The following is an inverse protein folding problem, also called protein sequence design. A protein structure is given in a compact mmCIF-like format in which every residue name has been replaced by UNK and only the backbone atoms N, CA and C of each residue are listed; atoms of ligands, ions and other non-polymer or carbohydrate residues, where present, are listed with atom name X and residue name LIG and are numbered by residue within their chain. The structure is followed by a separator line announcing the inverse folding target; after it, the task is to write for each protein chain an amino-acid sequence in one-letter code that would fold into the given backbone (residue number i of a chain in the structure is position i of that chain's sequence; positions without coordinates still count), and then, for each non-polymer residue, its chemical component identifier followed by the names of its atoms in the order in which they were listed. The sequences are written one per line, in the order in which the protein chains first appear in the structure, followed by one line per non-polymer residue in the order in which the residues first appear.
data_IF_148521536126
#
_entry.id   IF_148521536126
#
_cell.length_a   1.000
_cell.length_b   1.000
_cell.length_c   1.000
_cell.angle_alpha   90.00
_cell.angle_beta   90.00
_cell.angle_gamma   90.00
#
_symmetry.space_group_name_H-M   'P 1'
#
loop_
_entity.id
_entity.type
_entity.pdbx_description
1 polymer ?
#
# COMPACT_ATOMS: atom_id res chain seq x y z
N UNK A 1 4.94 6.22 11.44
CA UNK A 1 4.26 6.21 9.71
C UNK A 1 3.88 4.86 8.90
N UNK A 2 2.70 4.82 8.55
CA UNK A 2 2.54 3.56 7.70
C UNK A 2 2.22 3.97 6.26
N UNK A 3 3.02 3.10 5.33
CA UNK A 3 3.20 3.02 3.76
C UNK A 3 2.57 2.23 3.28
N UNK A 4 1.32 1.93 2.79
CA UNK A 4 0.84 0.89 1.79
C UNK A 4 1.40 0.99 0.09
N UNK A 5 1.96 0.00 -0.51
CA UNK A 5 1.86 0.18 -2.13
C UNK A 5 2.23 1.36 -2.89
N UNK A 6 1.84 1.67 -3.68
CA UNK A 6 2.92 2.73 -4.52
C UNK A 6 2.74 2.07 -5.87
N UNK A 7 3.72 3.07 -6.83
CA UNK A 7 4.19 2.50 -8.02
C UNK A 7 5.72 2.98 -8.14
N UNK A 8 6.01 2.22 -9.26
CA UNK A 8 7.51 2.37 -9.54
C UNK A 8 6.74 3.27 -11.23
N UNK A 9 7.47 4.25 -11.03
CA UNK A 9 7.70 5.70 -12.19
C UNK A 9 8.99 5.12 -12.87
N UNK A 10 8.62 4.05 -14.23
CA UNK A 10 9.71 3.89 -14.84
C UNK A 10 10.32 5.17 -15.80
N UNK A 11 11.26 5.72 -15.66
CA UNK A 11 11.24 7.09 -16.47
C UNK A 11 11.98 6.76 -17.87
N UNK A 12 11.79 5.87 -18.68
CA UNK A 12 11.70 5.18 -19.79
C UNK A 12 10.45 4.14 -20.62
N UNK A 13 10.14 4.79 -21.64
CA UNK A 13 8.76 4.87 -22.21
C UNK A 13 8.55 3.03 -22.56
N UNK A 14 9.52 2.20 -22.05
CA UNK A 14 9.02 0.82 -22.64
C UNK A 14 9.02 -0.48 -21.28
N UNK A 15 9.01 0.16 -19.97
CA UNK A 15 9.06 -0.59 -18.48
C UNK A 15 7.32 -0.39 -18.09
N UNK A 16 6.69 -1.43 -17.75
CA UNK A 16 5.25 -1.22 -17.18
C UNK A 16 5.50 -0.31 -15.71
N UNK A 17 4.78 -0.03 -15.98
CA UNK A 17 4.25 0.73 -13.82
C UNK A 17 4.20 -0.19 -13.53
N UNK A 18 4.99 -1.04 -12.59
CA UNK A 18 4.86 -1.73 -11.48
C UNK A 18 4.23 -1.66 -10.19
N UNK A 19 2.61 -1.81 -10.11
CA UNK A 19 2.21 -1.37 -9.03
C UNK A 19 3.19 -2.04 -7.36
N UNK A 20 2.81 -2.13 -6.08
CA UNK A 20 2.98 -2.84 -5.14
C UNK A 20 2.25 -2.82 -4.35
N UNK A 21 2.07 -3.97 -3.35
CA UNK A 21 0.96 -4.08 -2.26
C UNK A 21 1.86 -4.46 -0.63
N UNK A 22 2.89 -4.25 -0.49
CA UNK A 22 3.32 -3.89 0.37
C UNK A 22 3.23 -3.08 1.58
N UNK A 23 2.88 -3.34 2.95
CA UNK A 23 2.52 -2.59 3.76
C UNK A 23 3.91 -2.17 5.00
N UNK A 24 4.49 -0.98 4.93
CA UNK A 24 5.61 -0.51 6.25
C UNK A 24 5.11 0.38 7.04
N UNK A 25 5.83 0.24 8.05
CA UNK A 25 5.99 1.10 9.31
C UNK A 25 7.35 1.91 9.49
N UNK A 26 7.30 3.12 9.51
CA UNK A 26 8.09 3.49 9.98
C UNK A 26 8.36 4.15 11.24
N UNK A 27 9.22 4.21 12.49
CA UNK A 27 9.36 4.22 13.47
C UNK A 27 10.26 5.75 13.25
N UNK A 28 9.73 6.30 13.75
CA UNK A 28 10.46 7.68 13.68
C UNK A 28 11.31 7.87 14.70
N UNK A 29 11.35 7.10 15.85
CA UNK A 29 12.04 7.71 16.88
C UNK A 29 13.60 7.02 16.71
N UNK A 30 13.56 5.55 15.82
CA UNK A 30 14.73 4.90 15.53
C UNK A 30 15.18 4.63 14.30
N UNK A 31 14.02 5.84 13.31
CA UNK A 31 14.42 5.79 12.26
C UNK A 31 14.61 4.29 11.58
N UNK A 32 13.66 3.64 11.30
CA UNK A 32 13.77 1.92 10.90
C UNK A 32 12.12 1.95 10.50
N UNK A 33 12.77 1.30 9.70
CA UNK A 33 11.68 0.40 8.76
C UNK A 33 11.72 -1.23 9.10
N UNK A 34 10.15 -1.11 9.54
CA UNK A 34 9.59 -2.75 9.42
C UNK A 34 8.81 -2.72 8.55
N UNK A 35 8.52 -3.73 7.77
CA UNK A 35 8.18 -4.53 6.71
C UNK A 35 6.45 -5.01 7.28
N UNK A 36 6.04 -5.19 7.08
CA UNK A 36 4.14 -5.72 7.70
C UNK A 36 3.82 -6.18 6.61
N UNK A 37 3.05 -7.72 7.11
CA UNK A 37 1.73 -8.22 6.19
C UNK A 37 0.90 -7.64 6.02
N UNK A 38 0.78 -7.52 4.44
CA UNK A 38 -0.50 -6.52 3.75
C UNK A 38 -1.25 -8.18 2.94
N UNK A 39 -2.75 -7.71 3.58
CA UNK A 39 -3.77 -8.84 2.53
C UNK A 39 -4.22 -8.46 1.53
N UNK A 40 -3.95 -7.23 0.94
CA UNK A 40 -4.49 -6.50 -0.28
C UNK A 40 -3.64 -6.78 -1.26
N UNK A 41 -4.03 -6.64 -2.53
CA UNK A 41 -3.67 -6.52 -4.20
C UNK A 41 -2.81 -5.35 -3.91
N UNK A 42 -2.02 -5.48 -5.45
CA UNK A 42 -1.16 -4.11 -6.03
C UNK A 42 -1.76 -2.95 -6.16
N UNK A 43 -1.62 -1.97 -5.80
CA UNK A 43 -2.21 -0.90 -6.18
C UNK A 43 -1.46 0.22 -5.26
N UNK A 44 -2.38 1.20 -7.38
CA UNK A 44 -1.55 2.53 -6.71
C UNK A 44 -2.71 3.64 -6.19
N UNK A 45 -2.38 5.05 -6.49
CA UNK A 45 -3.32 5.95 -6.69
C UNK A 45 -4.79 6.26 -5.85
N UNK A 46 -4.30 4.64 -4.78
CA UNK A 46 -5.39 4.82 -3.98
C UNK A 46 -5.64 5.47 -3.15
N UNK A 47 -6.77 5.36 -1.95
CA UNK A 47 -6.71 6.31 -0.82
C UNK A 47 -6.21 5.05 0.99
N UNK A 48 -5.50 5.89 1.45
CA UNK A 48 -5.48 4.27 2.87
C UNK A 48 -5.41 5.14 4.06
N UNK A 49 -6.12 4.76 5.26
CA UNK A 49 -6.34 5.48 6.71
C UNK A 49 -6.02 4.29 7.78
N UNK A 50 -5.23 4.69 8.28
CA UNK A 50 -4.64 3.59 9.59
C UNK A 50 -5.69 3.71 10.81
N UNK A 51 -6.49 2.60 10.99
CA UNK A 51 -7.16 2.46 12.17
C UNK A 51 -6.78 1.62 13.42
N UNK A 52 -6.47 2.78 14.09
CA UNK A 52 -5.70 2.42 15.33
C UNK A 52 -6.17 1.79 16.60
N UNK A 53 -7.27 1.59 16.28
CA UNK A 53 -8.13 0.89 17.32
C UNK A 53 -8.22 -1.16 16.64
N UNK A 54 -8.55 -1.43 15.82
CA UNK A 54 -8.25 -2.41 15.17
C UNK A 54 -6.88 -2.96 14.61
N UNK A 55 -5.66 -2.20 14.80
CA UNK A 55 -4.41 -2.19 14.20
C UNK A 55 -4.29 -2.61 13.15
N UNK A 56 -4.86 -1.57 12.15
CA UNK A 56 -5.11 -1.91 10.55
C UNK A 56 -4.93 -0.63 9.56
N UNK A 57 -4.64 -1.07 8.66
CA UNK A 57 -4.84 -0.08 7.55
C UNK A 57 -5.87 -0.05 6.79
N UNK A 58 -7.00 0.42 6.19
CA UNK A 58 -8.47 0.26 5.55
C UNK A 58 -7.61 0.69 4.06
N UNK A 59 -7.80 0.46 2.78
CA UNK A 59 -7.61 0.78 1.95
C UNK A 59 -8.46 0.69 0.68
N UNK A 60 -8.89 2.03 -0.19
CA UNK A 60 -10.13 2.15 -1.02
C UNK A 60 -9.66 2.34 -2.01
N UNK A 61 -10.42 1.63 -3.22
CA UNK A 61 -9.83 1.90 -4.89
C UNK A 61 -8.62 2.17 -4.83
N UNK A 62 -8.02 2.55 -6.36
CA UNK A 62 -7.10 2.85 -7.13
C UNK A 62 -6.42 2.27 -8.06
N UNK A 63 -5.71 1.91 -8.46
CA UNK A 63 -5.41 1.39 -9.90
C UNK A 63 -4.13 0.29 -9.89
N UNK A 64 -4.44 -0.94 -10.20
CA UNK A 64 -3.86 -2.32 -10.07
C UNK A 64 -2.89 -2.01 -11.09
N UNK A 65 -1.74 -3.21 -11.35
CA UNK A 65 -0.99 -3.21 -12.43
C UNK A 65 -0.71 -3.08 -13.42
N UNK A 66 -2.29 -3.51 -14.06
CA UNK A 66 -2.98 -3.54 -15.72
C UNK A 66 -3.87 -2.30 -15.70
N UNK A 67 -3.48 -1.25 -15.19
CA UNK A 67 -4.38 0.23 -15.15
C UNK A 67 -5.75 0.08 -15.04
N UNK A 68 -6.41 -0.90 -14.17
CA UNK A 68 -7.93 -1.04 -13.63
C UNK A 68 -7.96 -0.16 -12.68
N UNK A 69 -8.95 0.38 -13.02
CA UNK A 69 -9.51 0.91 -11.72
C UNK A 69 -10.11 0.60 -10.72
N UNK A 70 -10.17 0.25 -9.40
CA UNK A 70 -10.70 0.10 -8.39
C UNK A 70 -11.67 0.09 -7.81
N UNK A 71 -12.99 0.26 -7.48
CA UNK A 71 -13.75 0.73 -6.87
C UNK A 71 -13.90 -0.47 -5.14
N UNK A 72 -12.98 -1.22 -4.68
CA UNK A 72 -13.20 -2.48 -4.00
C UNK A 72 -12.38 -1.17 -2.36
N UNK A 73 -13.07 -2.37 -1.06
CA UNK A 73 -11.94 -1.82 0.07
C UNK A 73 -11.25 -3.21 0.92
N UNK A 74 -10.13 -2.98 0.80
CA UNK A 74 -9.30 -3.70 1.28
C UNK A 74 -8.83 -3.27 2.36
N UNK A 75 -8.41 -4.60 3.68
CA UNK A 75 -7.67 -4.14 4.75
C UNK A 75 -6.34 -4.91 4.93
N UNK A 76 -5.73 -3.93 6.03
CA UNK A 76 -4.49 -4.70 6.22
C UNK A 76 -4.88 -6.36 7.27
N UNK A 77 -4.09 -7.81 7.49
CA UNK A 77 -4.35 -7.89 8.69
C UNK A 77 -4.25 -7.14 9.89
N UNK A 78 -4.71 -7.44 11.14
CA UNK A 78 -4.15 -6.49 12.56
C UNK A 78 -3.23 -7.51 13.26
N UNK A 79 -2.49 -6.03 13.50
CA UNK A 79 -1.46 -6.77 14.46
C UNK A 79 -1.38 -6.70 15.81
N UNK A 80 -0.87 -7.43 16.81
CA UNK A 80 -0.69 -8.03 17.46
C UNK A 80 -0.97 -6.86 18.72
#
# INVERSE_FOLDING_TARGET
MYVFGGQNVSITIHSPETSFNDLFSYDLATDTWTELTAAATERSRHSAVWDSRAKRMIVFGGVDASGIKLDDVQMSLGFP
#
